data_IF_208327738308
#
_entry.id   IF_208327738308
#
_cell.length_a   1.000
_cell.length_b   1.000
_cell.length_c   1.000
_cell.angle_alpha   90.00
_cell.angle_beta   90.00
_cell.angle_gamma   90.00
#
_symmetry.space_group_name_H-M   'P 1'
#
loop_
_entity.id
_entity.type
_entity.pdbx_description
1 polymer ?
#
# COMPACT_ATOMS: atom_id res chain seq x y z
N UNK A 1 -6.97 22.22 4.26
CA UNK A 1 -7.24 22.25 5.68
C UNK A 1 -7.07 24.05 6.05
N UNK A 2 -6.11 24.15 5.13
CA UNK A 2 -5.04 25.85 5.87
C UNK A 2 -6.25 27.17 5.36
N UNK A 3 -6.64 26.71 4.39
CA UNK A 3 -7.56 27.62 3.31
C UNK A 3 -9.10 28.10 4.45
N UNK A 4 -9.27 26.80 5.25
CA UNK A 4 -10.58 26.96 5.71
C UNK A 4 -10.98 28.88 6.47
N UNK A 5 -11.83 29.49 6.41
CA UNK A 5 -12.09 30.29 7.12
C UNK A 5 -11.96 30.50 8.93
N UNK A 6 -11.98 31.13 9.37
CA UNK A 6 -11.97 31.13 11.25
C UNK A 6 -13.80 31.01 10.67
N UNK A 7 -14.28 30.25 12.15
CA UNK A 7 -13.71 29.42 13.62
C UNK A 7 -13.50 28.38 13.37
N UNK A 8 -13.13 27.71 12.35
CA UNK A 8 -12.78 26.25 11.95
C UNK A 8 -11.79 25.60 12.36
N UNK A 9 -11.39 24.54 13.68
CA UNK A 9 -10.15 23.65 13.82
C UNK A 9 -10.31 22.75 12.87
N UNK A 10 -8.78 22.27 12.37
CA UNK A 10 -9.30 20.64 11.56
C UNK A 10 -8.40 19.80 12.43
N UNK A 11 -7.78 18.66 11.96
CA UNK A 11 -7.10 17.73 12.01
C UNK A 11 -7.35 16.64 11.00
N UNK A 12 -5.98 16.38 9.89
CA UNK A 12 -6.11 15.31 9.42
C UNK A 12 -6.11 13.80 10.06
N UNK A 13 -6.96 12.95 9.64
CA UNK A 13 -7.06 11.90 9.61
C UNK A 13 -7.49 10.63 8.82
N UNK A 14 -6.61 9.61 9.00
CA UNK A 14 -6.47 8.31 8.13
C UNK A 14 -6.57 6.96 8.68
N UNK A 15 -7.67 6.35 8.80
CA UNK A 15 -7.90 5.03 9.39
C UNK A 15 -7.09 4.10 8.21
N UNK A 16 -6.30 3.20 9.37
CA UNK A 16 -5.32 2.02 8.10
C UNK A 16 -6.09 0.85 7.95
N UNK A 17 -7.53 0.93 7.28
CA UNK A 17 -7.99 0.25 7.58
C UNK A 17 -9.33 0.16 6.18
N UNK A 18 -9.54 -0.73 5.46
CA UNK A 18 -10.61 -0.64 4.24
C UNK A 18 -10.67 -1.73 3.46
N UNK A 19 -11.88 -2.02 2.60
CA UNK A 19 -12.72 -2.75 2.32
C UNK A 19 -12.30 -2.95 0.40
N UNK A 20 -12.01 -4.06 -0.26
CA UNK A 20 -11.98 -4.13 -1.82
C UNK A 20 -13.15 -3.76 -2.28
N UNK A 21 -14.61 -3.75 -1.71
CA UNK A 21 -15.34 -2.99 -1.83
C UNK A 21 -16.45 -1.87 -1.42
N UNK A 22 -16.92 -0.89 -2.36
CA UNK A 22 -17.12 0.22 -1.61
C UNK A 22 -18.53 0.41 -1.56
N UNK A 23 -18.68 1.70 -1.10
CA UNK A 23 -20.60 1.94 -1.00
C UNK A 23 -21.02 1.75 0.68
N UNK A 24 -21.91 2.40 0.74
CA UNK A 24 -22.94 1.83 1.93
C UNK A 24 -23.29 0.52 2.22
N UNK A 25 -23.39 -0.51 1.30
CA UNK A 25 -23.94 -2.00 1.49
C UNK A 25 -22.63 -2.41 2.10
N UNK A 26 -21.12 -1.56 1.82
CA UNK A 26 -20.24 -2.72 2.27
C UNK A 26 -19.21 -2.14 4.11
N UNK A 27 -20.57 -1.52 4.31
CA UNK A 27 -20.09 -0.58 5.45
C UNK A 27 -20.71 -1.76 6.65
N UNK A 28 -19.67 -1.93 7.63
CA UNK A 28 -20.01 -2.60 9.06
C UNK A 28 -19.20 -1.56 9.88
N UNK A 29 -20.08 -1.88 11.10
CA UNK A 29 -20.01 -1.44 12.61
C UNK A 29 -18.74 -1.31 12.79
N UNK A 30 -18.00 -2.40 12.87
CA UNK A 30 -16.35 -2.99 12.90
C UNK A 30 -15.51 -2.58 12.42
N UNK A 31 -15.79 -1.94 11.55
CA UNK A 31 -14.42 -1.91 10.36
C UNK A 31 -13.29 -1.00 10.65
N UNK A 32 -13.47 -0.36 11.92
CA UNK A 32 -12.41 0.53 12.42
C UNK A 32 -11.86 -0.25 13.95
N UNK A 33 -12.39 -1.54 14.24
CA UNK A 33 -11.87 -2.31 15.21
C UNK A 33 -10.91 -2.46 15.12
N UNK A 34 -9.78 -2.10 16.70
CA UNK A 34 -8.56 -2.47 16.62
C UNK A 34 -7.57 -2.55 15.51
N UNK A 35 -8.20 -0.88 14.72
CA UNK A 35 -7.09 -0.41 13.69
C UNK A 35 -6.52 0.71 14.11
N UNK A 36 -5.48 0.83 13.62
CA UNK A 36 -4.85 2.36 13.72
C UNK A 36 -5.42 2.87 12.85
N UNK A 37 -5.74 4.40 13.39
CA UNK A 37 -5.96 5.11 12.68
C UNK A 37 -5.08 6.43 12.89
N UNK A 38 -4.37 6.87 12.01
CA UNK A 38 -3.22 8.34 11.40
C UNK A 38 -4.16 9.15 12.48
N UNK A 39 -3.28 9.99 13.18
CA UNK A 39 -4.02 11.76 12.79
C UNK A 39 -2.64 12.62 12.69
N UNK A 40 -2.85 13.91 11.99
CA UNK A 40 -1.73 14.54 11.93
C UNK A 40 -2.28 15.83 12.37
N UNK A 41 -1.36 16.48 12.52
CA UNK A 41 -1.80 18.52 13.04
C UNK A 41 -1.37 18.97 12.23
N UNK A 42 -2.01 20.33 12.05
CA UNK A 42 -1.65 21.78 11.17
C UNK A 42 -2.01 22.38 12.02
N UNK A 43 -1.47 23.97 11.43
CA UNK A 43 -1.88 25.07 12.22
C UNK A 43 -2.92 25.41 12.66
N UNK A 44 -4.00 24.83 12.50
CA UNK A 44 -5.57 24.66 12.65
C UNK A 44 -6.12 23.82 14.01
N UNK A 45 -4.92 22.90 14.79
CA UNK A 45 -5.21 22.01 15.44
C UNK A 45 -4.53 22.21 17.07
N UNK A 46 -5.82 22.56 17.40
CA UNK A 46 -5.52 22.67 19.25
C UNK A 46 -5.60 21.88 19.98
N UNK A 47 -5.65 21.92 21.64
CA UNK A 47 -5.46 21.27 22.48
C UNK A 47 -6.76 20.52 22.05
N UNK A 48 -7.76 20.92 22.06
CA UNK A 48 -9.59 20.60 21.76
C UNK A 48 -9.60 20.33 20.97
N UNK A 49 -9.12 20.59 19.44
CA UNK A 49 -9.35 19.65 18.10
C UNK A 49 -8.74 18.17 18.97
N UNK A 50 -7.04 17.98 19.27
CA UNK A 50 -6.63 16.81 19.72
C UNK A 50 -7.37 15.79 20.51
N UNK A 51 -7.80 16.59 21.35
CA UNK A 51 -8.68 15.67 22.49
C UNK A 51 -10.36 15.41 21.92
N UNK A 52 -10.54 16.20 20.27
CA UNK A 52 -11.63 15.56 20.27
C UNK A 52 -11.68 14.20 19.07
N UNK A 53 -10.73 14.51 18.60
CA UNK A 53 -10.07 13.55 17.56
C UNK A 53 -9.70 12.11 17.80
N UNK A 54 -9.10 12.19 19.22
CA UNK A 54 -8.81 10.84 20.24
C UNK A 54 -9.83 10.43 20.68
N UNK A 55 -11.38 11.09 20.88
CA UNK A 55 -12.19 10.51 21.38
C UNK A 55 -13.36 9.96 20.66
N UNK A 56 -12.81 10.54 19.28
CA UNK A 56 -13.82 10.24 18.00
C UNK A 56 -12.93 8.64 17.38
N UNK A 57 -11.62 8.44 17.37
CA UNK A 57 -10.51 7.69 17.30
C UNK A 57 -11.43 6.17 18.15
N UNK A 58 -11.27 6.67 19.53
CA UNK A 58 -11.37 5.82 20.53
C UNK A 58 -12.97 5.02 20.65
N UNK A 59 -13.99 5.95 19.91
CA UNK A 59 -15.46 5.76 19.78
C UNK A 59 -15.78 4.65 19.22
N UNK A 60 -15.23 4.70 17.72
CA UNK A 60 -15.07 3.81 16.54
C UNK A 60 -14.53 2.27 16.97
N UNK A 61 -13.82 2.24 18.07
CA UNK A 61 -12.65 1.25 18.58
C UNK A 61 -11.15 0.73 18.20
N UNK A 62 -11.02 2.20 17.41
CA UNK A 62 -9.44 2.18 16.89
C UNK A 62 -8.44 2.79 17.75
N UNK A 63 -6.79 2.52 17.80
CA UNK A 63 -6.19 3.43 17.65
C UNK A 63 -5.22 4.70 17.41
N UNK A 64 -5.30 5.51 17.99
CA UNK A 64 -5.02 6.90 17.08
C UNK A 64 -3.25 6.84 16.99
N UNK A 65 -2.91 7.08 15.97
CA UNK A 65 -1.24 7.26 15.95
C UNK A 65 -1.00 8.91 15.30
N UNK A 66 -0.38 9.44 16.06
CA UNK A 66 0.00 10.64 15.89
C UNK A 66 1.23 10.71 14.74
N UNK A 67 1.08 11.59 13.77
CA UNK A 67 2.50 11.24 12.79
C UNK A 67 2.36 13.05 12.50
N UNK A 68 3.72 13.73 11.72
CA UNK A 68 3.91 14.62 11.08
C UNK A 68 3.05 14.26 9.86
N UNK A 69 2.33 15.39 8.93
CA UNK A 69 1.85 15.02 7.95
C UNK A 69 2.76 14.13 6.52
N UNK A 70 3.78 14.97 6.50
CA UNK A 70 5.18 14.14 5.67
C UNK A 70 5.82 13.21 5.76
N UNK A 71 5.39 12.59 7.40
CA UNK A 71 5.85 11.40 7.78
C UNK A 71 5.05 10.14 7.11
N UNK A 72 3.62 10.68 7.66
CA UNK A 72 2.37 10.09 6.95
C UNK A 72 3.02 9.69 5.86
N UNK A 73 2.62 10.75 4.27
CA UNK A 73 2.90 10.22 3.57
C UNK A 73 4.29 9.24 2.82
N UNK A 74 5.46 9.87 3.33
CA UNK A 74 6.20 8.77 3.10
C UNK A 74 6.16 7.49 3.88
N UNK A 75 5.28 7.14 5.23
CA UNK A 75 4.79 5.80 5.29
C UNK A 75 3.96 5.47 4.69
N UNK A 76 3.12 5.70 4.61
CA UNK A 76 1.85 5.28 3.32
C UNK A 76 2.73 4.85 1.98
N UNK A 77 3.01 6.36 1.65
CA UNK A 77 3.75 5.72 -0.14
C UNK A 77 4.55 4.40 -0.03
N UNK A 78 5.15 3.76 1.19
CA UNK A 78 5.82 2.87 1.30
C UNK A 78 5.15 1.15 1.39
N UNK A 79 3.92 1.60 2.76
CA UNK A 79 3.22 0.18 3.01
C UNK A 79 1.77 0.55 2.31
N UNK A 80 1.70 1.19 1.78
CA UNK A 80 0.30 1.24 0.98
C UNK A 80 0.27 0.95 -0.64
N UNK A 81 1.04 2.82 -1.15
CA UNK A 81 0.66 3.45 -2.40
C UNK A 81 1.84 2.30 -3.33
N UNK A 82 3.15 2.17 -3.08
CA UNK A 82 4.00 1.61 -3.86
C UNK A 82 3.29 -0.22 -3.93
N UNK A 83 2.61 -0.81 -2.89
CA UNK A 83 1.65 -2.18 -3.09
C UNK A 83 0.80 -1.92 -4.42
N UNK A 84 0.18 -1.09 -3.95
CA UNK A 84 -1.01 -0.98 -5.66
C UNK A 84 -0.16 -1.09 -6.79
N UNK A 85 1.08 -0.39 -7.04
CA UNK A 85 1.56 -0.25 -8.00
C UNK A 85 2.33 -1.63 -8.29
N UNK A 86 2.51 -2.10 -7.58
CA UNK A 86 3.68 -3.38 -7.84
C UNK A 86 2.74 -4.25 -8.55
N UNK A 87 1.31 -4.40 -7.74
CA UNK A 87 -0.11 -4.95 -8.32
C UNK A 87 0.05 -4.57 -9.55
N UNK A 88 -0.22 -3.66 -9.71
CA UNK A 88 -0.69 -3.12 -11.51
C UNK A 88 0.39 -3.24 -12.19
N UNK A 89 1.58 -2.97 -12.05
CA UNK A 89 3.03 -3.43 -12.97
C UNK A 89 2.98 -4.71 -13.10
N UNK A 90 2.79 -5.71 -12.41
CA UNK A 90 2.48 -7.21 -11.99
C UNK A 90 1.59 -7.21 -13.45
N UNK A 91 0.49 -7.13 -13.26
CA UNK A 91 -0.78 -7.29 -14.33
C UNK A 91 0.09 -6.45 -15.78
N UNK A 92 0.26 -5.80 -15.96
CA UNK A 92 1.10 -5.75 -17.14
C UNK A 92 1.97 -5.59 -17.60
N UNK A 93 3.09 -6.71 -17.04
CA UNK A 93 3.71 -7.21 -17.15
C UNK A 93 2.86 -9.20 -18.12
N UNK A 94 2.43 -9.36 -16.72
CA UNK A 94 1.84 -10.58 -17.29
C UNK A 94 0.62 -10.77 -18.13
N UNK A 95 -0.59 -9.62 -18.34
CA UNK A 95 -1.76 -9.89 -18.93
C UNK A 95 -1.15 -10.36 -20.59
N UNK A 96 -0.28 -9.43 -21.12
CA UNK A 96 -0.10 -9.35 -22.79
C UNK A 96 0.48 -11.05 -22.94
N UNK A 97 1.43 -11.63 -22.30
CA UNK A 97 1.16 -13.28 -22.32
C UNK A 97 0.55 -13.78 -22.44
N UNK A 98 -0.73 -14.14 -21.62
CA UNK A 98 -1.80 -14.66 -21.14
C UNK A 98 -3.11 -14.39 -23.01
N UNK A 99 -2.47 -13.32 -23.42
CA UNK A 99 -3.90 -13.05 -24.47
C UNK A 99 -2.99 -13.60 -25.61
N UNK A 100 -4.18 -14.28 -26.26
CA UNK A 100 -3.58 -14.71 -28.17
C UNK A 100 -3.48 -13.59 -28.44
N UNK A 101 -2.38 -12.83 -29.75
CA UNK A 101 -2.28 -11.88 -30.28
C UNK A 101 -2.33 -12.78 -31.72
N UNK A 102 -2.66 -11.52 -32.76
CA UNK A 102 -2.67 -12.06 -34.08
C UNK A 102 -1.62 -11.64 -34.76
N UNK A 103 -0.45 -11.17 -33.86
CA UNK A 103 0.81 -10.80 -34.48
C UNK A 103 1.49 -12.05 -34.57
N UNK A 104 2.14 -12.60 -35.79
CA UNK A 104 3.42 -13.35 -35.46
C UNK A 104 4.20 -13.57 -34.58
N UNK A 105 4.17 -12.35 -33.95
CA UNK A 105 5.83 -12.25 -33.33
C UNK A 105 5.32 -12.22 -32.03
N UNK A 106 4.28 -12.49 -31.44
CA UNK A 106 3.96 -12.51 -29.86
C UNK A 106 2.98 -14.13 -29.59
N UNK A 107 3.16 -14.48 -29.49
CA UNK A 107 2.02 -15.78 -29.31
C UNK A 107 1.82 -15.70 -27.52
N UNK A 108 0.67 -15.43 -27.17
CA UNK A 108 0.65 -15.17 -25.61
C UNK A 108 -0.44 -16.70 -25.78
N UNK A 109 -0.39 -17.33 -24.44
CA UNK A 109 -1.05 -18.73 -24.27
C UNK A 109 -2.01 -18.81 -22.93
N UNK A 110 -3.14 -18.03 -23.04
CA UNK A 110 -4.14 -18.78 -22.26
C UNK A 110 -4.09 -19.33 -21.08
N UNK A 111 -2.82 -20.34 -20.79
CA UNK A 111 -3.08 -21.49 -20.28
C UNK A 111 -2.45 -20.94 -18.97
N UNK A 112 -1.30 -19.70 -19.17
CA UNK A 112 -1.16 -19.11 -18.07
C UNK A 112 -2.27 -18.47 -17.16
N UNK A 113 -3.21 -18.60 -17.21
CA UNK A 113 -4.17 -18.09 -16.36
C UNK A 113 -4.17 -19.82 -15.94
N UNK A 114 -4.40 -20.63 -16.55
CA UNK A 114 -4.47 -22.25 -15.49
C UNK A 114 -3.69 -22.59 -14.21
N UNK A 115 -2.32 -22.18 -14.89
CA UNK A 115 -1.51 -22.18 -14.12
C UNK A 115 -1.14 -21.16 -13.08
N UNK A 116 -2.19 -20.21 -13.03
CA UNK A 116 -1.90 -19.59 -11.88
C UNK A 116 -2.50 -19.60 -10.52
N UNK A 117 -1.82 -19.01 -9.64
CA UNK A 117 -1.92 -19.77 -8.38
C UNK A 117 -2.24 -18.84 -6.86
N UNK A 118 -2.34 -19.36 -5.99
CA UNK A 118 -2.46 -18.32 -4.95
C UNK A 118 -1.60 -17.66 -4.78
N UNK A 119 -0.64 -17.62 -4.72
CA UNK A 119 0.72 -16.32 -4.79
C UNK A 119 0.73 -15.49 -5.75
N UNK A 120 0.04 -15.70 -7.32
CA UNK A 120 -0.62 -14.97 -8.28
C UNK A 120 -1.31 -13.64 -7.83
N UNK A 121 -2.50 -14.62 -7.37
CA UNK A 121 -4.11 -13.96 -6.73
C UNK A 121 -3.58 -13.16 -6.12
N UNK A 122 -3.35 -13.59 -5.18
CA UNK A 122 -3.01 -12.60 -3.76
C UNK A 122 -2.13 -11.20 -4.01
N UNK A 123 -0.67 -11.37 -4.70
CA UNK A 123 -0.08 -10.47 -5.49
C UNK A 123 -0.69 -9.22 -6.21
N UNK A 124 -1.54 -10.01 -7.21
CA UNK A 124 -2.11 -9.37 -7.84
C UNK A 124 -3.89 -8.62 -7.57
N UNK A 125 -3.95 -9.19 -6.57
CA UNK A 125 -5.90 -9.03 -6.25
C UNK A 125 -5.74 -7.68 -6.24
N UNK A 126 -4.55 -6.51 -5.90
CA UNK A 126 -4.56 -4.97 -5.32
C UNK A 126 -4.67 -4.16 -7.19
N UNK A 127 -4.45 -5.01 -7.60
CA UNK A 127 -4.93 -4.01 -9.25
C UNK A 127 -6.89 -3.87 -9.79
N UNK A 128 -7.16 -4.94 -8.86
CA UNK A 128 -8.82 -4.72 -8.79
C UNK A 128 -9.29 -3.04 -7.93
N UNK A 129 -8.54 -2.35 -7.74
CA UNK A 129 -8.54 -1.46 -6.68
C UNK A 129 -9.25 -0.10 -8.00
N UNK A 130 -10.04 0.74 -6.96
CA UNK A 130 -10.67 1.91 -7.93
C UNK A 130 -9.85 2.82 -8.38
N UNK A 131 -9.43 2.91 -9.70
CA UNK A 131 -8.67 3.68 -10.39
C UNK A 131 -8.61 5.27 -10.17
N UNK A 132 -9.97 5.82 -9.81
CA UNK A 132 -10.31 7.38 -9.38
C UNK A 132 -9.01 7.28 -8.06
N UNK A 133 -9.61 6.74 -6.69
CA UNK A 133 -8.89 6.77 -6.10
C UNK A 133 -7.19 6.52 -5.88
N UNK A 134 -6.95 5.57 -6.89
CA UNK A 134 -5.21 5.45 -6.84
C UNK A 134 -4.41 6.51 -7.55
N UNK A 135 -5.47 6.96 -8.58
CA UNK A 135 -5.29 8.40 -9.37
C UNK A 135 -4.78 9.41 -8.61
N UNK A 136 -5.90 9.61 -7.41
CA UNK A 136 -5.82 10.33 -6.65
C UNK A 136 -4.57 10.73 -5.69
N UNK A 137 -4.64 9.51 -5.01
CA UNK A 137 -3.10 9.07 -4.49
C UNK A 137 -1.96 9.40 -4.98
N UNK A 138 -2.19 9.19 -6.20
CA UNK A 138 -0.40 9.50 -7.16
C UNK A 138 -0.36 10.66 -7.40
N UNK A 139 -1.40 11.45 -7.40
CA UNK A 139 -1.29 13.08 -7.70
C UNK A 139 -1.04 13.66 -6.80
N UNK A 140 -1.51 13.59 -5.73
CA UNK A 140 -1.62 14.19 -4.10
C UNK A 140 -0.03 13.77 -3.47
N UNK A 141 0.18 12.62 -3.84
CA UNK A 141 1.70 12.34 -3.03
C UNK A 141 2.69 11.89 -3.82
N UNK A 142 3.06 12.52 -5.01
CA UNK A 142 4.19 12.48 -6.01
C UNK A 142 5.57 11.70 -5.66
N UNK A 143 5.82 12.92 -4.85
CA UNK A 143 7.32 13.00 -4.53
C UNK A 143 7.71 11.68 -3.31
N UNK A 144 6.76 10.99 -2.45
CA UNK A 144 7.35 9.96 -2.11
C UNK A 144 7.02 8.72 -2.53
N UNK A 145 5.92 8.78 -3.30
CA UNK A 145 5.46 7.45 -4.25
C UNK A 145 6.54 6.86 -5.35
N UNK A 146 6.85 8.00 -5.73
CA UNK A 146 8.29 8.17 -6.74
C UNK A 146 9.64 7.86 -6.19
N UNK A 147 9.91 8.31 -5.07
CA UNK A 147 11.34 7.90 -3.89
C UNK A 147 10.90 6.68 -4.11
N UNK A 148 9.64 5.50 -3.38
CA UNK A 148 9.63 4.66 -3.14
C UNK A 148 9.84 3.67 -4.23
N UNK A 149 9.14 4.05 -5.78
CA UNK A 149 9.14 3.29 -6.81
C UNK A 149 11.27 2.95 -6.95
N UNK A 150 11.34 4.40 -6.93
CA UNK A 150 13.35 4.22 -7.22
C UNK A 150 13.68 3.42 -6.72
N UNK A 151 13.46 3.60 -5.11
CA UNK A 151 14.16 1.95 -4.46
C UNK A 151 13.84 0.86 -4.48
N UNK A 152 12.93 0.51 -5.10
CA UNK A 152 11.61 -0.29 -5.63
C UNK A 152 12.36 -0.98 -6.78
N UNK A 153 12.89 -0.76 -7.53
CA UNK A 153 13.44 -0.73 -8.99
C UNK A 153 14.96 -0.58 -8.40
N UNK A 154 15.59 0.22 -7.48
CA UNK A 154 17.11 -0.43 -7.44
C UNK A 154 17.07 -2.06 -6.52
N UNK A 155 16.30 -2.34 -5.92
CA UNK A 155 15.45 -3.71 -5.49
C UNK A 155 15.66 -4.81 -6.17
N UNK A 156 14.98 -4.80 -7.47
CA UNK A 156 14.71 -5.58 -8.69
C UNK A 156 16.12 -5.61 -9.35
N UNK A 157 16.62 -4.37 -9.62
CA UNK A 157 18.12 -4.48 -10.48
C UNK A 157 18.59 -5.33 -9.47
N UNK A 158 18.98 -5.07 -8.17
CA UNK A 158 19.88 -5.97 -7.56
C UNK A 158 20.01 -7.64 -7.62
N UNK A 159 18.50 -7.87 -7.86
CA UNK A 159 18.47 -9.42 -7.44
C UNK A 159 18.51 -10.15 -9.10
N UNK A 160 18.00 -9.31 -9.96
CA UNK A 160 18.41 -9.70 -11.24
C UNK A 160 19.93 -9.88 -11.57
N UNK A 161 20.65 -9.12 -11.18
CA UNK A 161 22.07 -9.51 -11.36
C UNK A 161 22.52 -10.16 -10.38
N UNK A 162 21.64 -10.65 -8.71
CA UNK A 162 22.10 -11.33 -8.27
C UNK A 162 21.64 -13.14 -9.26
N UNK A 163 20.61 -12.98 -9.95
CA UNK A 163 20.63 -14.45 -10.45
C UNK A 163 20.99 -14.51 -11.93
N UNK A 164 21.41 -13.74 -12.32
CA UNK A 164 22.30 -13.48 -13.27
C UNK A 164 23.93 -14.19 -12.87
N UNK A 165 24.28 -13.45 -12.07
CA UNK A 165 25.46 -14.74 -11.61
C UNK A 165 25.15 -16.19 -11.17
N UNK A 166 24.24 -16.45 -10.82
CA UNK A 166 23.82 -17.86 -10.92
C UNK A 166 24.92 -18.67 -9.56
N UNK A 167 24.90 -17.76 -8.29
CA UNK A 167 25.50 -18.23 -7.16
C UNK A 167 23.93 -18.76 -6.25
N UNK A 168 24.37 -19.75 -6.17
CA UNK A 168 23.31 -20.51 -5.25
C UNK A 168 23.27 -20.18 -3.76
N UNK A 169 24.64 -19.42 -3.68
CA UNK A 169 24.79 -19.24 -1.60
C UNK A 169 24.29 -17.77 -2.01
N UNK A 170 25.02 -17.24 -2.65
CA UNK A 170 24.26 -15.44 -2.88
C UNK A 170 22.59 -15.03 -2.69
N UNK A 171 22.67 -16.52 -3.97
CA UNK A 171 20.79 -16.33 -3.77
C UNK A 171 19.98 -16.85 -2.43
N UNK A 172 20.61 -18.05 -1.81
CA UNK A 172 19.93 -18.47 -0.84
C UNK A 172 19.95 -17.37 0.81
N UNK A 173 21.34 -16.89 0.58
CA UNK A 173 21.28 -16.12 1.70
C UNK A 173 20.44 -14.24 1.55
N UNK A 174 20.12 -14.04 0.34
CA UNK A 174 19.33 -12.62 0.23
C UNK A 174 17.91 -13.50 0.43
N UNK A 175 17.28 -14.52 0.31
CA UNK A 175 16.14 -14.61 0.39
C UNK A 175 15.94 -15.16 1.84
N UNK A 176 16.75 -15.62 2.24
CA UNK A 176 16.74 -15.52 4.08
C UNK A 176 16.69 -14.76 4.87
N UNK A 177 17.45 -13.55 4.67
CA UNK A 177 17.53 -12.12 4.90
C UNK A 177 16.09 -11.64 4.37
N UNK A 178 15.12 -11.70 3.51
CA UNK A 178 14.27 -11.47 3.22
C UNK A 178 12.91 -11.95 4.30
N UNK A 179 13.29 -13.19 4.09
CA UNK A 179 12.47 -14.10 5.33
C UNK A 179 12.30 -13.91 6.91
N UNK A 180 13.91 -13.21 6.81
CA UNK A 180 13.87 -13.24 8.22
C UNK A 180 13.24 -11.22 8.57
N UNK A 181 13.23 -10.70 7.47
CA UNK A 181 12.65 -9.22 7.93
C UNK A 181 11.34 -9.61 7.78
N UNK A 182 10.72 -10.35 7.22
CA UNK A 182 9.01 -10.55 7.09
C UNK A 182 8.69 -11.68 8.12
N UNK A 183 9.73 -11.97 8.90
CA UNK A 183 8.95 -12.68 9.73
C UNK A 183 8.97 -11.51 11.48
N UNK A 184 9.93 -10.97 11.29
CA UNK A 184 9.85 -9.68 12.37
C UNK A 184 8.91 -9.07 11.71
N UNK A 185 8.61 -8.29 10.61
CA UNK A 185 7.34 -7.73 10.35
C UNK A 185 6.28 -8.21 10.92
N UNK A 186 5.58 -9.38 10.87
CA UNK A 186 4.89 -10.48 11.14
C UNK A 186 4.71 -10.61 12.91
N UNK A 187 5.57 -10.48 13.43
CA UNK A 187 5.62 -10.45 15.14
C UNK A 187 4.73 -9.20 15.58
N UNK A 188 5.59 -7.77 15.01
CA UNK A 188 5.05 -6.80 14.70
C UNK A 188 3.57 -6.74 15.32
N UNK A 189 3.07 -7.07 13.85
CA UNK A 189 1.33 -7.25 13.69
C UNK A 189 0.95 -8.31 14.49
N UNK A 190 1.52 -9.03 15.06
CA UNK A 190 0.63 -10.04 15.51
C UNK A 190 0.51 -9.50 17.19
N UNK A 191 1.82 -8.70 17.53
CA UNK A 191 1.71 -8.67 18.93
C UNK A 191 0.95 -6.85 19.13
N UNK A 192 0.98 -6.19 18.17
CA UNK A 192 0.59 -4.71 18.42
C UNK A 192 -1.14 -4.55 17.70
#
# INVERSE_FOLDING_TARGET
MAKLPPPFRAVGGHPMCGKEVAGLPAATADLYDSQVFILTRNQRTDKVAETLAEQVVTAVGAHSLWLEPQKHDDMVAAVSHLPYLVSAVLMAVVAPQATPSTAETAQGDERLWQVSASGFRDTARLSGSDAAMLRDILLTNQTAVLAQLRAYQKQFTAVQALIKRGDENEISAWLQARQGEYAQYRHVKDEG
#
